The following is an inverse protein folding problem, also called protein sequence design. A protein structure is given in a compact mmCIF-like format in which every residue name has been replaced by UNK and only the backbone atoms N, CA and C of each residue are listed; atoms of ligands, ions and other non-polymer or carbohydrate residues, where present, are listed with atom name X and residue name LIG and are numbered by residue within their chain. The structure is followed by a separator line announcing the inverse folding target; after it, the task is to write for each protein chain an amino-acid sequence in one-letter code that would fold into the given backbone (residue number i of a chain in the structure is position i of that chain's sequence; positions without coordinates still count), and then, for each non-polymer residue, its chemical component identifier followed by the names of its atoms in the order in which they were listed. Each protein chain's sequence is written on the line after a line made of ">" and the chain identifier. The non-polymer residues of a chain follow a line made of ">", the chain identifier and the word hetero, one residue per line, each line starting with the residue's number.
data_IF_178053218525
#
_entry.id   IF_178053218525
#
_cell.length_a   1.000
_cell.length_b   1.000
_cell.length_c   1.000
_cell.angle_alpha   90.00
_cell.angle_beta   90.00
_cell.angle_gamma   90.00
#
_symmetry.space_group_name_H-M   'P 1'
#
loop_
_entity.id
_entity.type
_entity.pdbx_description
1 polymer ?
#
# COMPACT_ATOMS: atom_id res chain seq x y z
N UNK A 1 2.98 2.28 -11.24
CA UNK A 1 2.50 1.07 -10.52
C UNK A 1 3.11 1.16 -9.54
N UNK A 2 4.74 0.94 -9.39
CA UNK A 2 5.61 0.53 -8.41
C UNK A 2 5.56 1.30 -7.08
N UNK A 3 5.32 2.88 -7.81
CA UNK A 3 5.87 3.82 -6.99
C UNK A 3 4.79 4.11 -5.70
N UNK A 4 3.24 3.37 -6.04
CA UNK A 4 2.05 3.76 -5.15
C UNK A 4 1.97 2.50 -4.51
N UNK A 5 2.78 1.61 -4.72
CA UNK A 5 2.51 0.03 -3.42
C UNK A 5 2.82 0.29 -2.87
N UNK A 6 4.14 1.03 -2.39
CA UNK A 6 4.92 1.42 -1.24
C UNK A 6 5.46 2.64 -0.85
N UNK A 7 4.12 3.68 -0.58
CA UNK A 7 4.46 4.83 0.14
C UNK A 7 5.39 4.19 1.47
N UNK A 8 6.10 4.11 1.60
CA UNK A 8 6.62 4.86 3.55
C UNK A 8 5.29 5.74 3.57
N UNK A 9 4.80 5.21 4.85
CA UNK A 9 3.50 6.24 5.17
C UNK A 9 3.73 7.23 5.64
N UNK A 10 4.08 8.29 5.51
CA UNK A 10 4.91 9.64 5.97
C UNK A 10 3.86 10.15 6.95
N UNK A 11 2.25 9.66 6.66
CA UNK A 11 1.60 9.83 7.58
C UNK A 11 1.67 8.90 8.49
N UNK A 12 1.86 9.16 10.03
CA UNK A 12 2.15 8.12 11.02
C UNK A 12 1.13 6.88 11.57
N UNK A 13 -0.02 7.16 10.42
CA UNK A 13 -0.87 6.10 10.83
C UNK A 13 -1.45 5.64 9.49
N UNK A 14 -1.59 4.78 9.05
CA UNK A 14 -2.10 4.27 7.64
C UNK A 14 -3.18 3.76 8.23
N UNK A 15 -4.93 4.03 7.50
CA UNK A 15 -6.19 3.85 7.44
C UNK A 15 -6.87 2.71 6.69
N UNK A 16 -5.74 2.06 5.41
CA UNK A 16 -6.35 1.19 4.46
C UNK A 16 -4.84 0.20 3.90
N UNK A 17 -5.30 -1.25 3.79
CA UNK A 17 -4.68 -1.98 3.49
C UNK A 17 -4.75 -2.45 2.20
N UNK A 18 -3.66 -2.75 1.28
CA UNK A 18 -4.40 -4.09 0.32
C UNK A 18 -3.16 -5.19 0.62
N UNK A 19 -4.71 -6.21 0.69
CA UNK A 19 -4.33 -7.29 1.81
C UNK A 19 -4.10 -8.42 0.57
N UNK A 20 -3.91 -8.76 -0.84
CA UNK A 20 -3.25 -9.26 -1.91
C UNK A 20 -1.86 -9.06 -2.05
N UNK A 21 -1.31 -7.17 -1.64
CA UNK A 21 -0.10 -6.83 -2.09
C UNK A 21 0.16 -6.81 -0.76
N UNK A 22 -0.22 -6.91 0.14
CA UNK A 22 0.94 -6.89 1.41
C UNK A 22 1.03 -5.42 1.72
N UNK A 23 0.49 -4.31 1.72
CA UNK A 23 0.67 -3.11 1.71
C UNK A 23 -0.13 -1.84 2.69
N UNK A 24 0.25 -1.13 3.89
CA UNK A 24 -0.61 0.02 4.27
C UNK A 24 -0.62 1.03 3.82
N UNK A 25 -1.35 1.37 3.40
CA UNK A 25 -1.51 2.78 2.63
C UNK A 25 -2.14 4.35 2.78
N UNK A 26 -2.36 4.87 2.46
CA UNK A 26 -3.09 6.34 3.23
C UNK A 26 -4.79 5.97 2.54
N UNK A 27 -5.90 6.83 3.06
CA UNK A 27 -7.13 6.88 2.16
C UNK A 27 -6.88 7.63 0.99
N UNK A 28 -5.92 8.65 0.74
CA UNK A 28 -5.88 9.06 -0.93
C UNK A 28 -5.27 7.54 -1.88
N UNK A 29 -4.15 7.25 -1.45
CA UNK A 29 -3.93 5.79 -1.94
C UNK A 29 -4.93 4.92 -2.08
N UNK A 30 -5.46 4.10 -1.48
CA UNK A 30 -6.87 3.91 -1.18
C UNK A 30 -7.73 3.94 -2.59
N UNK A 31 -7.87 5.36 -2.85
CA UNK A 31 -8.87 6.14 -3.77
C UNK A 31 -7.87 5.49 -5.20
N UNK A 32 -6.86 5.41 -5.63
CA UNK A 32 -5.98 5.04 -6.86
C UNK A 32 -5.90 3.51 -6.93
N UNK A 33 -6.00 3.17 -5.97
CA UNK A 33 -5.92 1.48 -5.79
C UNK A 33 -7.15 0.75 -6.35
N UNK A 34 -8.25 1.41 -5.99
CA UNK A 34 -9.76 1.23 -6.02
C UNK A 34 -9.62 1.38 -8.36
N UNK A 35 -9.70 2.14 -8.28
CA UNK A 35 -9.17 2.66 -10.09
C UNK A 35 -8.51 1.88 -10.79
N UNK A 36 -7.52 1.09 -10.01
CA UNK A 36 -6.50 -0.04 -10.33
C UNK A 36 -7.66 -1.29 -10.61
N UNK A 37 -8.68 -1.57 -10.25
CA UNK A 37 -9.15 -2.85 -10.14
C UNK A 37 -9.06 -3.84 -9.12
N UNK A 38 -9.63 -4.84 -8.68
CA UNK A 38 -9.77 -6.17 -7.53
C UNK A 38 -9.04 -7.32 -8.43
N UNK A 39 -8.86 -7.29 -9.69
CA UNK A 39 -7.32 -8.10 -10.17
C UNK A 39 -6.34 -7.45 -9.79
N UNK A 40 -5.78 -6.61 -9.71
CA UNK A 40 -4.62 -5.81 -9.46
C UNK A 40 -4.35 -5.44 -7.47
N UNK A 41 -5.59 -4.92 -7.30
CA UNK A 41 -5.44 -4.23 -5.83
C UNK A 41 -6.44 -4.67 -5.15
N UNK A 42 -6.52 -5.49 -3.95
CA UNK A 42 -8.10 -5.69 -3.41
C UNK A 42 -7.48 -4.76 -1.77
N UNK A 43 -8.38 -3.75 -1.45
CA UNK A 43 -8.54 -2.63 -0.45
C UNK A 43 -9.26 -3.43 0.63
N UNK A 44 -9.39 -3.12 1.71
CA UNK A 44 -9.76 -2.67 3.30
C UNK A 44 -9.40 -1.52 3.59
N UNK A 45 -10.32 -1.14 4.64
CA UNK A 45 -9.99 -0.41 6.02
C UNK A 45 -9.41 -1.13 7.48
N UNK A 46 -8.09 -0.72 7.61
CA UNK A 46 -7.44 -1.16 9.07
C UNK A 46 -8.70 -1.15 10.16
N UNK A 47 -9.52 -0.49 10.32
CA UNK A 47 -10.20 -0.27 11.40
C UNK A 47 -11.85 -0.57 11.10
N UNK A 48 -12.39 -0.64 9.94
CA UNK A 48 -13.90 -0.58 9.06
C UNK A 48 -14.36 -1.83 8.61
N UNK A 49 -13.34 -2.30 8.39
CA UNK A 49 -13.24 -3.75 7.38
C UNK A 49 -13.51 -4.74 8.11
N UNK A 50 -14.20 -5.89 8.41
CA UNK A 50 -13.40 -7.56 8.33
C UNK A 50 -12.10 -8.18 7.69
N UNK A 51 -11.66 -8.63 8.38
CA UNK A 51 -9.83 -9.40 7.94
C UNK A 51 -10.36 -10.78 8.54
N UNK A 52 -9.72 -11.43 7.67
CA UNK A 52 -9.61 -12.98 7.76
C UNK A 52 -8.05 -13.55 8.00
N UNK A 53 -7.78 -14.71 8.35
CA UNK A 53 -6.39 -14.79 9.18
C UNK A 53 -5.30 -14.96 8.43
N UNK A 54 -5.66 -15.76 6.85
CA UNK A 54 -4.84 -15.27 5.48
C UNK A 54 -4.78 -13.85 5.04
N UNK A 55 -5.45 -12.82 5.01
CA UNK A 55 -5.30 -11.99 4.54
C UNK A 55 -4.43 -10.63 5.72
N UNK A 56 -4.50 -11.48 7.08
CA UNK A 56 -3.59 -10.70 8.24
C UNK A 56 -1.96 -11.39 7.72
N UNK A 57 -2.28 -12.85 7.56
CA UNK A 57 -0.98 -13.34 7.75
C UNK A 57 -0.29 -12.82 6.48
N UNK A 58 -1.04 -12.42 5.36
CA UNK A 58 -0.36 -11.35 4.17
C UNK A 58 0.48 -10.40 4.52
N UNK A 59 -0.58 -9.51 5.40
CA UNK A 59 0.07 -7.90 5.54
C UNK A 59 1.02 -8.42 6.49
N UNK A 60 1.43 -9.25 7.75
CA UNK A 60 2.20 -9.63 8.48
C UNK A 60 3.94 -9.92 7.74
N UNK A 61 3.51 -11.10 6.88
CA UNK A 61 4.96 -11.62 6.17
C UNK A 61 5.33 -10.70 5.24
N UNK A 62 4.76 -10.24 4.58
CA UNK A 62 4.87 -8.69 3.55
C UNK A 62 5.28 -7.26 4.12
N UNK A 63 4.44 -6.51 4.70
CA UNK A 63 4.09 -5.16 5.37
C UNK A 63 5.01 -4.34 4.31
N UNK A 64 5.36 -3.03 4.47
CA UNK A 64 5.77 -1.76 3.77
C UNK A 64 6.98 -2.24 3.14
N UNK A 65 7.78 -2.80 4.87
CA UNK A 65 9.68 -2.63 4.21
C UNK A 65 9.94 -3.81 2.80
N UNK A 66 9.38 -5.34 3.39
CA UNK A 66 9.57 -6.27 2.33
C UNK A 66 8.84 -5.63 0.64
N UNK A 67 8.07 -4.98 1.21
CA UNK A 67 6.83 -4.57 -0.40
C UNK A 67 7.87 -3.23 -0.74
N UNK A 68 8.73 -2.49 0.20
CA UNK A 68 9.74 -2.04 -0.52
C UNK A 68 10.92 -1.90 -1.40
N UNK A 69 11.35 -3.30 -0.80
CA UNK A 69 12.56 -3.79 -1.43
C UNK A 69 11.97 -4.37 -2.68
N UNK A 70 11.02 -5.05 -3.30
CA UNK A 70 10.43 -5.93 -4.10
C UNK A 70 9.88 -5.40 -4.93
N UNK A 71 9.27 -3.89 -4.88
CA UNK A 71 8.46 -3.01 -5.68
C UNK A 71 9.39 -2.22 -6.22
N UNK A 72 10.16 -1.00 -5.07
CA UNK A 72 11.01 0.04 -5.59
C UNK A 72 12.96 -0.81 -5.91
N UNK A 73 13.47 -1.95 -5.82
CA UNK A 73 14.80 -1.91 -6.49
C UNK A 73 15.25 -1.48 -7.63
N UNK A 74 14.40 -1.18 -8.62
CA UNK A 74 14.91 -0.21 -9.30
C UNK A 74 14.39 0.71 -10.18
N UNK A 75 14.34 1.59 -8.54
CA UNK A 75 14.48 2.99 -8.90
C UNK A 75 15.49 4.04 -8.87
N UNK A 76 16.01 4.90 -9.81
CA UNK A 76 17.23 5.48 -9.88
C UNK A 76 16.78 6.67 -8.77
N UNK A 77 18.38 6.78 -8.17
CA UNK A 77 18.25 7.92 -7.41
C UNK A 77 17.67 9.50 -7.87
N UNK A 78 17.64 9.19 -8.69
CA UNK A 78 17.02 10.93 -9.22
C UNK A 78 15.63 10.97 -9.67
N UNK A 79 14.71 10.04 -9.56
CA UNK A 79 13.27 9.60 -9.35
C UNK A 79 12.84 10.65 -7.91
N UNK A 80 12.02 11.36 -8.61
CA UNK A 80 11.19 12.41 -7.70
C UNK A 80 9.82 11.63 -7.31
N UNK A 81 9.36 11.06 -6.17
CA UNK A 81 8.44 10.82 -5.96
C UNK A 81 7.61 11.46 -5.45
N UNK A 82 6.27 11.58 -6.04
CA UNK A 82 5.00 12.41 -6.67
C UNK A 82 4.64 12.71 -5.61
N UNK A 83 4.25 14.11 -5.19
CA UNK A 83 4.22 14.63 -3.83
C UNK A 83 2.45 14.27 -4.02
N UNK A 84 1.55 13.90 -3.00
CA UNK A 84 0.16 13.52 -2.66
C UNK A 84 -0.04 15.13 -1.97
N UNK A 85 -0.63 16.39 -2.54
CA UNK A 85 -1.57 17.21 -1.46
C UNK A 85 -2.43 16.50 -0.40
N UNK A 86 -2.30 17.09 1.05
CA UNK A 86 -3.05 16.82 1.95
C UNK A 86 -2.84 15.20 2.48
N UNK A 87 -1.46 15.04 3.00
CA UNK A 87 -1.55 14.15 3.89
C UNK A 87 -1.29 13.84 5.59
#
# INVERSE_FOLDING_TARGET
>A
MVTALVRNVVKKNPDWGSYNIGVFICTSCAGFHRNLGAHISKIKSILLDNWDADQLSMMEEIGNLKAKAKYEMHIPMCYRRPYVYGS
#
